data_IF_269276627154
#
_entry.id   IF_269276627154
#
_cell.length_a   1.000
_cell.length_b   1.000
_cell.length_c   1.000
_cell.angle_alpha   90.00
_cell.angle_beta   90.00
_cell.angle_gamma   90.00
#
_symmetry.space_group_name_H-M   'P 1'
#
loop_
_entity.id
_entity.type
_entity.pdbx_description
1 polymer ?
#
# COMPACT_ATOMS: atom_id res chain seq x y z
N UNK A 1 4.02 18.92 18.06
CA UNK A 1 3.57 18.11 18.36
C UNK A 1 5.34 17.09 18.32
N UNK A 2 5.39 16.43 19.37
CA UNK A 2 6.99 16.07 19.24
C UNK A 2 6.47 14.10 19.39
N UNK A 3 7.39 13.70 18.22
CA UNK A 3 7.49 12.50 18.00
C UNK A 3 8.90 11.88 17.94
N UNK A 4 9.09 10.97 18.99
CA UNK A 4 10.64 10.30 18.87
C UNK A 4 10.29 8.85 18.62
N UNK A 5 10.95 8.57 17.67
CA UNK A 5 11.15 6.86 18.08
C UNK A 5 12.37 6.47 18.30
N UNK A 6 12.18 5.50 18.82
CA UNK A 6 13.49 4.82 19.84
C UNK A 6 13.79 3.60 19.08
N UNK A 7 15.02 3.04 19.02
CA UNK A 7 15.41 2.03 18.26
C UNK A 7 16.67 1.42 19.10
N UNK A 8 16.65 -0.07 19.28
CA UNK A 8 17.97 -0.29 19.40
C UNK A 8 19.00 -0.04 18.63
N UNK A 9 20.49 -0.68 17.96
CA UNK A 9 21.84 -0.61 17.36
C UNK A 9 20.77 -1.92 16.73
N UNK A 10 20.90 -1.23 15.28
CA UNK A 10 20.79 -2.50 14.10
C UNK A 10 19.49 -3.25 14.01
N UNK A 11 18.34 -2.55 14.84
CA UNK A 11 17.21 -2.79 14.89
C UNK A 11 16.36 -2.89 13.49
N UNK A 12 15.98 -4.48 13.12
CA UNK A 12 15.76 -4.42 11.60
C UNK A 12 14.31 -4.26 11.09
N UNK A 13 13.35 -3.78 12.41
CA UNK A 13 12.59 -2.68 12.13
C UNK A 13 12.33 -1.54 12.00
N UNK A 14 13.66 -0.42 12.25
CA UNK A 14 13.98 0.81 12.61
C UNK A 14 13.25 1.41 11.28
N UNK A 15 13.68 1.02 10.31
CA UNK A 15 13.70 1.89 8.92
C UNK A 15 12.15 1.46 8.37
N UNK A 16 11.56 0.46 9.00
CA UNK A 16 10.16 0.14 8.14
C UNK A 16 9.16 1.24 9.15
N UNK A 17 9.74 2.06 10.40
CA UNK A 17 8.55 2.33 11.29
C UNK A 17 8.97 3.72 10.53
N UNK A 18 10.26 4.14 10.63
CA UNK A 18 10.43 5.36 9.97
C UNK A 18 9.80 5.60 8.65
N UNK A 19 9.86 4.91 7.47
CA UNK A 19 9.43 4.79 6.56
C UNK A 19 7.50 5.25 6.62
N UNK A 20 7.44 4.37 7.35
CA UNK A 20 5.70 4.66 7.99
C UNK A 20 5.20 5.86 8.14
N UNK A 21 6.46 6.33 9.68
CA UNK A 21 5.93 7.63 9.93
C UNK A 21 6.21 8.81 8.56
N UNK A 22 7.43 9.09 7.83
CA UNK A 22 7.29 9.58 6.82
C UNK A 22 5.85 9.42 5.91
N UNK A 23 5.81 8.82 5.67
CA UNK A 23 4.00 8.48 4.56
C UNK A 23 3.08 8.67 5.61
N UNK A 24 2.94 8.91 6.99
CA UNK A 24 1.96 9.38 8.21
C UNK A 24 1.87 10.73 8.05
N UNK A 25 2.90 11.30 8.28
CA UNK A 25 3.40 12.52 8.34
C UNK A 25 3.57 13.85 6.90
N UNK A 26 3.33 12.87 5.82
CA UNK A 26 3.40 13.61 4.69
C UNK A 26 2.45 14.94 4.58
N UNK A 27 3.26 15.95 3.89
CA UNK A 27 2.14 17.27 4.06
C UNK A 27 2.12 18.39 5.96
N UNK A 28 2.95 17.33 6.70
CA UNK A 28 2.08 17.93 8.22
C UNK A 28 3.87 18.64 7.74
N UNK A 29 3.91 19.76 8.87
CA UNK A 29 4.84 20.80 9.32
C UNK A 29 5.12 21.32 10.92
N UNK A 30 3.51 20.49 11.35
CA UNK A 30 4.03 21.28 12.75
C UNK A 30 4.04 19.95 13.76
N UNK A 31 4.51 18.67 13.22
CA UNK A 31 5.30 17.94 14.13
C UNK A 31 6.81 17.55 14.02
N UNK A 32 7.16 17.58 14.90
CA UNK A 32 9.12 17.83 14.91
C UNK A 32 8.95 15.87 15.43
N UNK A 33 9.79 15.08 14.24
CA UNK A 33 10.05 13.89 14.90
C UNK A 33 11.82 13.85 14.62
N UNK A 34 12.08 12.78 15.64
CA UNK A 34 13.72 12.30 16.29
C UNK A 34 14.04 10.91 16.66
N UNK A 35 14.88 10.70 15.62
CA UNK A 35 14.85 9.29 16.04
C UNK A 35 16.49 9.17 17.48
N UNK A 36 16.12 8.10 18.32
CA UNK A 36 17.32 8.16 19.19
C UNK A 36 17.42 6.55 18.85
N UNK A 37 18.92 6.21 19.60
CA UNK A 37 19.02 4.99 19.94
C UNK A 37 19.22 4.74 21.04
N UNK A 38 18.81 3.78 21.84
CA UNK A 38 19.00 3.31 22.82
C UNK A 38 19.85 1.99 23.12
N UNK A 39 21.03 2.24 23.83
CA UNK A 39 21.91 1.25 23.53
C UNK A 39 21.69 0.25 24.77
N UNK A 40 21.29 0.49 26.12
CA UNK A 40 20.78 -0.33 27.12
C UNK A 40 19.29 -0.11 27.73
N UNK A 41 19.29 -1.09 29.17
CA UNK A 41 18.17 -1.25 29.47
C UNK A 41 17.88 -0.01 30.45
N UNK A 42 18.93 0.23 30.91
CA UNK A 42 18.37 1.45 31.89
C UNK A 42 18.37 2.76 31.33
N UNK A 43 18.41 2.97 29.69
CA UNK A 43 18.15 4.16 28.92
C UNK A 43 16.47 3.75 28.77
N UNK A 44 16.31 2.59 27.97
CA UNK A 44 14.58 1.87 27.89
C UNK A 44 14.05 2.45 28.84
N UNK A 45 14.21 2.43 30.29
CA UNK A 45 13.30 2.26 31.37
C UNK A 45 13.29 4.05 31.08
N UNK A 46 13.85 4.59 31.21
CA UNK A 46 14.38 6.01 31.88
C UNK A 46 13.57 6.78 30.33
N UNK A 47 13.17 5.97 29.34
CA UNK A 47 12.65 6.90 28.24
C UNK A 47 11.34 6.72 27.82
N UNK A 48 10.84 5.19 28.52
CA UNK A 48 9.58 4.46 28.85
C UNK A 48 9.47 3.61 27.31
N UNK A 49 10.73 3.06 26.95
CA UNK A 49 10.50 1.98 25.33
C UNK A 49 10.23 0.80 25.82
N UNK A 50 9.09 0.27 25.32
CA UNK A 50 8.81 -0.56 25.70
C UNK A 50 9.31 -2.30 24.39
N UNK A 51 10.35 -1.62 24.11
CA UNK A 51 11.05 -2.87 22.99
C UNK A 51 11.24 -1.83 21.68
N UNK A 52 12.19 -2.55 20.60
CA UNK A 52 12.85 -1.83 19.60
C UNK A 52 11.70 -2.07 18.31
N UNK A 53 11.13 -1.23 17.87
CA UNK A 53 11.14 -0.12 17.60
C UNK A 53 9.87 0.65 18.68
N UNK A 54 10.40 1.49 18.85
CA UNK A 54 9.12 2.19 20.17
C UNK A 54 8.84 3.58 19.64
N UNK A 55 7.44 4.15 19.35
CA UNK A 55 7.06 5.02 18.64
C UNK A 55 6.62 6.05 20.63
N UNK A 56 7.33 7.30 20.63
CA UNK A 56 6.49 7.91 21.75
C UNK A 56 6.04 9.43 20.89
N UNK A 57 4.48 9.66 21.27
CA UNK A 57 4.14 10.86 20.93
C UNK A 57 3.99 11.68 22.28
N UNK A 58 4.39 12.61 22.24
CA UNK A 58 4.67 13.75 23.42
C UNK A 58 5.22 13.35 24.93
N UNK A 59 6.26 12.11 24.57
CA UNK A 59 6.90 11.21 25.16
C UNK A 59 6.27 10.31 25.77
N UNK A 60 4.87 9.93 25.42
CA UNK A 60 3.87 8.59 25.71
C UNK A 60 4.23 8.21 25.01
N UNK A 61 4.44 6.69 24.98
CA UNK A 61 3.74 4.98 23.84
C UNK A 61 2.30 5.18 23.80
N UNK A 62 2.08 5.39 22.77
CA UNK A 62 0.31 5.16 22.53
C UNK A 62 0.10 4.14 22.08
N UNK A 63 1.30 2.64 21.96
CA UNK A 63 0.97 1.44 22.19
C UNK A 63 1.05 0.45 22.69
N UNK A 64 1.79 1.50 23.81
CA UNK A 64 1.67 0.26 25.35
C UNK A 64 0.73 0.17 25.78
N UNK A 65 0.68 -1.55 26.81
CA UNK A 65 -0.29 -1.75 27.40
C UNK A 65 0.03 -1.66 28.84
N UNK A 66 -0.88 -0.72 29.73
CA UNK A 66 -1.20 -0.49 31.11
C UNK A 66 -0.02 -2.15 32.03
N UNK A 67 1.15 -1.28 32.25
CA UNK A 67 1.92 -2.63 32.95
C UNK A 67 2.72 -3.10 32.38
N UNK A 68 3.54 -3.08 31.09
CA UNK A 68 4.41 -3.11 30.15
C UNK A 68 5.58 -2.63 30.61
N UNK A 69 6.59 -3.77 30.37
CA UNK A 69 8.16 -3.69 31.08
C UNK A 69 8.88 -2.82 30.22
N UNK A 70 9.53 -1.33 30.43
CA UNK A 70 10.49 -1.17 29.46
C UNK A 70 11.36 -2.34 28.75
N UNK A 71 12.11 -2.36 27.93
CA UNK A 71 12.60 -3.67 27.33
C UNK A 71 13.40 -3.07 26.14
N UNK A 72 14.45 -3.77 25.67
CA UNK A 72 15.57 -3.39 24.86
C UNK A 72 15.51 -4.41 23.92
N UNK A 73 14.34 -5.40 23.80
CA UNK A 73 14.14 -6.58 23.11
C UNK A 73 13.13 -6.23 21.47
N UNK A 74 13.14 -6.86 20.67
CA UNK A 74 12.51 -6.71 19.45
C UNK A 74 10.82 -6.20 20.12
N UNK A 75 10.37 -5.33 20.07
CA UNK A 75 8.69 -4.83 19.50
C UNK A 75 8.12 -5.87 18.58
N UNK A 76 6.36 -6.11 19.17
CA UNK A 76 5.64 -6.87 17.63
C UNK A 76 4.66 -6.15 18.63
N UNK A 77 4.08 -5.58 16.91
CA UNK A 77 3.02 -4.85 16.71
C UNK A 77 1.22 -5.73 16.16
N UNK A 78 0.58 -6.12 16.75
CA UNK A 78 -0.99 -6.37 16.35
C UNK A 78 -1.40 -5.20 15.46
N UNK A 79 -1.35 -5.77 14.23
CA UNK A 79 -2.53 -4.94 13.31
C UNK A 79 -3.65 -5.67 13.58
N UNK A 80 -5.09 -4.84 12.78
CA UNK A 80 -5.88 -5.05 12.46
C UNK A 80 -6.83 -6.22 12.29
N UNK A 81 -5.93 -6.53 10.93
CA UNK A 81 -5.89 -7.77 10.20
C UNK A 81 -5.63 -9.41 10.91
N UNK A 82 -5.32 -9.01 12.06
CA UNK A 82 -4.56 -10.06 13.01
C UNK A 82 -2.60 -10.60 12.86
N UNK A 83 -2.43 -9.67 11.76
CA UNK A 83 -1.18 -9.72 11.52
C UNK A 83 -0.01 -9.41 12.73
N UNK A 84 0.88 -9.79 12.79
CA UNK A 84 1.64 -9.65 13.83
C UNK A 84 3.09 -8.67 12.64
N UNK A 85 3.36 -7.92 13.43
CA UNK A 85 4.59 -6.83 12.38
C UNK A 85 5.59 -6.45 13.22
N UNK A 86 6.57 -5.83 13.09
CA UNK A 86 7.83 -4.84 13.16
C UNK A 86 7.35 -3.63 13.65
N UNK A 87 6.25 -3.19 13.16
CA UNK A 87 5.79 -1.83 13.35
C UNK A 87 4.75 -1.46 13.16
N UNK A 88 4.02 -0.60 13.61
CA UNK A 88 2.40 -0.14 12.99
C UNK A 88 1.99 0.28 12.20
N UNK A 89 1.08 0.25 11.29
CA UNK A 89 0.46 0.54 10.33
C UNK A 89 0.20 1.98 9.74
N UNK A 90 0.88 2.90 8.90
CA UNK A 90 0.61 3.79 8.26
C UNK A 90 -1.05 4.69 9.30
N UNK A 91 -1.52 4.09 9.09
CA UNK A 91 -3.60 4.05 9.57
C UNK A 91 -3.23 4.41 10.67
N UNK A 92 -2.80 3.18 11.28
CA UNK A 92 -2.41 3.50 13.04
C UNK A 92 -1.54 4.83 13.48
N UNK A 93 -0.39 5.04 12.80
CA UNK A 93 0.23 6.30 13.05
C UNK A 93 -0.33 7.30 12.39
N UNK A 94 -1.18 7.14 11.52
CA UNK A 94 -2.27 8.67 11.11
C UNK A 94 -3.27 8.52 12.66
N UNK A 95 -3.60 7.66 12.99
CA UNK A 95 -4.77 7.77 13.99
C UNK A 95 -4.23 8.25 15.66
N UNK A 96 -2.87 7.89 15.42
CA UNK A 96 -2.61 7.91 17.17
C UNK A 96 -1.91 9.59 17.30
N UNK A 97 -1.25 9.96 15.71
CA UNK A 97 -0.83 11.49 15.57
C UNK A 97 -1.84 12.51 15.56
N UNK A 98 -3.01 11.99 15.46
CA UNK A 98 -4.57 12.99 15.28
C UNK A 98 -4.39 13.58 13.52
N UNK A 99 -3.75 12.68 12.70
CA UNK A 99 -3.45 13.01 11.25
C UNK A 99 -5.63 12.32 11.26
N UNK A 100 -5.91 13.13 9.88
CA UNK A 100 -7.36 12.49 10.04
C UNK A 100 -7.64 11.80 9.05
N UNK A 101 -7.89 10.29 9.55
CA UNK A 101 -8.30 9.30 9.13
C UNK A 101 -8.94 9.80 7.62
N UNK A 102 -8.66 9.41 6.44
CA UNK A 102 -9.38 8.83 5.52
C UNK A 102 -10.56 8.14 5.77
N UNK A 103 -12.15 8.18 5.59
CA UNK A 103 -12.31 7.36 6.65
C UNK A 103 -12.78 5.84 6.60
N UNK A 104 -13.94 5.02 7.02
CA UNK A 104 -13.54 3.37 6.59
C UNK A 104 -13.48 3.02 5.36
N UNK A 105 -13.25 3.29 4.49
CA UNK A 105 -12.63 3.41 3.17
C UNK A 105 -10.66 3.45 2.73
N UNK A 106 -10.37 3.30 3.65
CA UNK A 106 -8.52 3.59 3.72
C UNK A 106 -8.55 1.68 3.83
N UNK A 107 -9.50 0.84 4.03
CA UNK A 107 -9.29 -0.94 4.06
C UNK A 107 -9.55 -1.94 3.29
N UNK A 108 -9.77 -1.54 2.16
CA UNK A 108 -10.22 -2.41 0.79
C UNK A 108 -9.26 -2.34 0.40
N UNK A 109 -8.07 -1.46 -0.52
CA UNK A 109 -6.85 -1.95 -1.18
C UNK A 109 -5.71 -1.61 -0.72
N UNK A 110 -5.87 -2.01 1.01
CA UNK A 110 -4.40 -1.52 1.22
C UNK A 110 -4.11 -2.88 2.43
N UNK A 111 -2.89 -3.05 2.44
CA UNK A 111 -2.76 -4.08 3.41
C UNK A 111 -3.05 -3.97 5.02
N UNK A 112 -4.03 -3.79 4.99
CA UNK A 112 -4.40 -3.05 6.42
C UNK A 112 -3.76 -1.81 7.01
N UNK A 113 -3.68 -0.88 6.24
CA UNK A 113 -3.21 -0.04 6.10
C UNK A 113 -1.38 0.09 6.34
N UNK A 114 -0.63 -0.91 5.96
CA UNK A 114 0.66 -1.53 6.32
C UNK A 114 1.29 -0.83 4.45
N UNK A 115 0.78 -0.37 4.12
CA UNK A 115 1.64 0.56 2.52
C UNK A 115 1.57 -0.64 1.75
N UNK A 116 2.06 -0.18 0.78
CA UNK A 116 2.30 -1.17 -0.75
C UNK A 116 3.67 -1.33 -0.95
N UNK A 117 4.23 -0.44 -0.49
CA UNK A 117 6.06 -0.53 -0.83
C UNK A 117 6.76 -1.47 0.00
N UNK A 118 7.30 -2.39 -0.59
CA UNK A 118 7.81 -3.66 0.32
C UNK A 118 9.32 -2.88 1.32
N UNK A 119 9.93 -3.63 2.21
CA UNK A 119 10.52 -3.61 3.10
C UNK A 119 11.98 -3.45 2.01
N UNK A 120 13.42 -2.41 2.63
CA UNK A 120 14.17 -2.42 1.75
C UNK A 120 15.42 -3.95 2.10
N UNK A 121 15.21 -4.57 3.24
CA UNK A 121 15.53 -5.84 3.87
C UNK A 121 15.44 -6.85 2.59
N UNK A 122 15.91 -8.01 2.93
CA UNK A 122 15.95 -9.19 1.84
C UNK A 122 15.86 -9.61 0.65
N UNK A 123 16.56 -8.27 0.04
CA UNK A 123 16.09 -7.97 -1.17
C UNK A 123 14.33 -7.65 -2.10
N UNK A 124 13.59 -7.62 -0.59
CA UNK A 124 11.88 -7.10 -1.43
C UNK A 124 11.62 -6.27 -1.69
N UNK A 125 11.90 -5.06 -1.67
CA UNK A 125 11.47 -4.03 -2.35
C UNK A 125 12.85 -4.07 -3.62
N UNK A 126 13.58 -4.07 -4.02
CA UNK A 126 14.50 -4.88 -5.29
C UNK A 126 13.53 -5.25 -5.90
N UNK A 127 13.21 -6.55 -5.79
CA UNK A 127 12.52 -7.41 -6.50
C UNK A 127 11.29 -6.92 -6.66
N UNK A 128 10.39 -6.49 -5.55
CA UNK A 128 9.25 -5.50 -6.18
C UNK A 128 9.08 -4.71 -7.45
N UNK A 129 10.25 -3.74 -7.47
CA UNK A 129 10.25 -2.94 -8.27
C UNK A 129 10.99 -3.22 -9.49
N UNK A 130 11.67 -4.38 -9.57
CA UNK A 130 11.84 -5.25 -10.70
C UNK A 130 10.42 -5.58 -11.36
N UNK A 131 9.62 -6.34 -10.48
CA UNK A 131 8.32 -6.04 -10.82
C UNK A 131 7.54 -5.88 -11.54
N UNK A 132 7.32 -4.43 -10.43
CA UNK A 132 6.39 -3.69 -11.11
C UNK A 132 7.29 -2.59 -12.55
N UNK A 133 8.14 -2.17 -12.88
CA UNK A 133 9.44 -2.13 -13.75
C UNK A 133 8.62 -3.00 -15.43
N UNK A 134 9.09 -4.33 -14.99
CA UNK A 134 8.83 -4.79 -16.03
C UNK A 134 7.29 -4.64 -16.29
N UNK A 135 5.80 -4.81 -15.53
CA UNK A 135 4.91 -4.35 -15.76
C UNK A 135 4.82 -2.71 -16.93
N UNK A 136 5.49 -1.99 -16.07
CA UNK A 136 5.21 -0.67 -16.91
C UNK A 136 6.22 -0.32 -18.46
N UNK A 137 7.11 -1.67 -18.61
CA UNK A 137 7.57 -1.58 -20.01
C UNK A 137 7.35 -2.40 -20.51
N UNK A 138 6.72 -3.94 -20.55
CA UNK A 138 6.73 -5.00 -21.50
C UNK A 138 5.00 -5.37 -21.26
N UNK A 139 4.59 -4.68 -20.39
CA UNK A 139 2.75 -5.04 -20.37
C UNK A 139 2.87 -6.50 -19.30
N UNK A 140 4.27 -6.69 -19.05
CA UNK A 140 4.11 -8.66 -18.36
C UNK A 140 4.82 -8.79 -17.19
N UNK A 141 4.88 -10.05 -16.27
CA UNK A 141 6.04 -9.92 -15.57
C UNK A 141 7.59 -10.31 -16.36
N UNK A 142 8.25 -9.82 -15.65
CA UNK A 142 9.66 -10.32 -15.58
C UNK A 142 9.88 -11.53 -15.78
N UNK A 143 11.18 -12.19 -16.87
CA UNK A 143 11.92 -13.13 -17.15
C UNK A 143 12.56 -13.32 -15.45
N UNK A 144 12.56 -14.76 -15.19
CA UNK A 144 13.53 -15.06 -13.67
C UNK A 144 14.81 -14.57 -13.33
N UNK A 145 15.30 -14.80 -14.82
CA UNK A 145 16.93 -14.04 -14.71
C UNK A 145 17.03 -12.56 -14.26
N UNK A 146 16.24 -12.03 -14.67
CA UNK A 146 15.98 -10.32 -14.17
C UNK A 146 15.49 -10.12 -13.22
N UNK A 147 14.21 -11.03 -11.95
CA UNK A 147 14.04 -11.47 -10.77
C UNK A 147 15.55 -11.77 -10.22
N UNK A 148 15.93 -13.04 -10.34
CA UNK A 148 17.60 -13.53 -10.12
C UNK A 148 18.22 -12.22 -9.90
N UNK A 149 18.57 -11.52 -10.73
CA UNK A 149 19.44 -10.39 -11.03
C UNK A 149 19.53 -9.10 -9.92
N UNK A 150 17.91 -8.99 -9.29
CA UNK A 150 17.84 -7.94 -8.05
C UNK A 150 18.04 -8.67 -7.07
N UNK A 151 17.45 -10.07 -7.04
CA UNK A 151 17.62 -10.47 -5.98
C UNK A 151 19.45 -10.90 -5.11
N UNK A 152 20.40 -10.99 -6.35
CA UNK A 152 21.99 -11.61 -6.00
C UNK A 152 22.30 -10.25 -5.10
N UNK A 153 22.57 -9.28 -5.07
CA UNK A 153 23.05 -8.14 -3.82
C UNK A 153 22.53 -8.35 -2.62
N UNK A 154 21.71 -9.08 -2.52
CA UNK A 154 20.88 -9.72 -1.26
C UNK A 154 21.11 -11.23 -1.03
N UNK A 155 21.85 -11.92 -1.52
CA UNK A 155 22.20 -12.98 -1.24
C UNK A 155 21.00 -14.00 -0.83
N UNK A 156 19.81 -13.70 -1.51
CA UNK A 156 18.43 -14.48 -1.15
C UNK A 156 17.81 -15.11 -2.66
N UNK A 157 17.78 -16.53 -3.03
CA UNK A 157 17.25 -16.85 -4.35
C UNK A 157 16.24 -15.86 -4.42
N UNK A 158 15.83 -15.52 -5.97
CA UNK A 158 14.15 -14.69 -6.25
C UNK A 158 13.19 -15.56 -5.66
N UNK A 159 12.76 -16.86 -6.04
CA UNK A 159 11.84 -17.70 -5.69
C UNK A 159 11.54 -17.39 -3.88
N UNK A 160 12.69 -17.14 -2.87
CA UNK A 160 11.90 -17.37 -1.85
C UNK A 160 11.25 -15.68 -1.28
N UNK A 161 12.34 -14.62 -2.36
CA UNK A 161 11.56 -13.33 -2.10
C UNK A 161 10.24 -13.00 -2.16
N UNK A 162 9.77 -13.89 -3.38
CA UNK A 162 8.47 -13.68 -4.35
C UNK A 162 7.42 -14.24 -3.36
N UNK A 163 8.11 -15.87 -2.68
CA UNK A 163 7.31 -16.58 -1.85
C UNK A 163 6.74 -15.84 -1.12
N UNK A 164 7.89 -14.86 -0.13
CA UNK A 164 7.48 -13.45 1.00
C UNK A 164 6.90 -12.78 0.88
N UNK A 165 6.93 -12.09 -0.47
CA UNK A 165 6.25 -11.16 -1.41
C UNK A 165 4.94 -10.79 -1.61
N UNK A 166 4.35 -12.65 -1.66
CA UNK A 166 3.39 -13.25 -1.74
C UNK A 166 2.48 -13.12 -0.86
N UNK A 167 3.42 -13.78 0.72
CA UNK A 167 2.18 -14.32 1.96
C UNK A 167 2.59 -13.21 2.63
N UNK A 168 2.99 -11.90 1.98
CA UNK A 168 2.60 -10.45 2.97
C UNK A 168 1.66 -10.01 1.70
N UNK A 169 1.02 -9.98 0.67
CA UNK A 169 0.51 -9.69 -0.02
C UNK A 169 0.54 -8.16 -1.09
N UNK A 170 2.11 -8.56 -1.48
CA UNK A 170 2.66 -7.68 -2.16
C UNK A 170 2.52 -7.94 -3.78
N UNK A 171 2.30 -9.00 -3.92
CA UNK A 171 1.75 -9.74 -5.01
C UNK A 171 1.36 -10.85 -4.93
N UNK A 172 0.55 -11.40 -5.97
CA UNK A 172 -0.46 -13.05 -5.57
C UNK A 172 0.72 -13.92 -6.77
N UNK A 173 0.71 -14.91 -6.31
CA UNK A 173 1.41 -16.00 -7.19
C UNK A 173 0.14 -17.08 -7.69
N UNK A 174 0.28 -17.58 -8.47
CA UNK A 174 -0.63 -18.93 -9.05
C UNK A 174 0.22 -20.06 -8.58
N UNK A 175 -0.95 -21.19 -9.04
CA UNK A 175 -0.23 -22.63 -8.27
C UNK A 175 1.38 -22.96 -8.75
N UNK A 176 1.36 -22.73 -10.00
CA UNK A 176 2.76 -22.82 -10.14
C UNK A 176 3.90 -21.61 -9.87
N UNK A 177 3.21 -21.06 -9.04
CA UNK A 177 4.22 -20.13 -8.34
C UNK A 177 4.80 -18.62 -9.55
N UNK A 178 3.79 -18.26 -10.40
CA UNK A 178 4.08 -17.26 -11.69
C UNK A 178 3.23 -16.36 -11.15
N UNK A 179 3.74 -14.82 -11.19
CA UNK A 179 3.04 -14.03 -10.57
C UNK A 179 1.46 -13.65 -11.45
N UNK A 180 0.38 -13.60 -10.71
CA UNK A 180 -0.69 -13.40 -11.20
C UNK A 180 -1.14 -11.90 -10.91
N UNK A 181 -0.44 -11.47 -10.11
CA UNK A 181 -0.95 -10.20 -9.71
C UNK A 181 0.17 -9.26 -9.41
N UNK A 182 0.51 -7.43 -9.56
CA UNK A 182 1.53 -7.57 -8.46
C UNK A 182 1.24 -5.94 -8.74
N UNK A 183 0.57 -5.32 -7.33
CA UNK A 183 -0.02 -4.24 -7.70
C UNK A 183 0.73 -3.12 -7.99
N UNK A 184 0.11 -1.99 -8.64
CA UNK A 184 -1.02 -2.20 -9.23
C UNK A 184 -1.60 -2.91 -10.79
N UNK A 185 -0.38 -3.60 -10.99
CA UNK A 185 -0.54 -4.23 -12.48
C UNK A 185 -1.55 -6.30 -12.01
N UNK A 186 -2.14 -6.45 -13.02
CA UNK A 186 -2.74 -7.80 -13.15
C UNK A 186 -2.14 -8.33 -14.04
N UNK A 187 -1.42 -9.58 -14.38
CA UNK A 187 -0.91 -10.41 -15.51
C UNK A 187 -1.86 -10.61 -16.45
N UNK A 188 -3.12 -10.92 -15.80
CA UNK A 188 -4.66 -11.35 -16.53
C UNK A 188 -5.28 -10.32 -16.92
N UNK A 189 -5.78 -10.08 -18.43
CA UNK A 189 -6.77 -8.98 -18.95
C UNK A 189 -7.78 -8.98 -17.46
N UNK A 190 -8.06 -8.10 -17.45
CA UNK A 190 -9.36 -7.12 -16.46
C UNK A 190 -10.04 -6.23 -17.68
N UNK A 191 -11.24 -5.53 -16.54
CA UNK A 191 -11.75 -4.92 -17.53
C UNK A 191 -11.08 -3.57 -17.34
N UNK A 192 -10.10 -3.45 -16.72
CA UNK A 192 -9.70 -2.07 -16.37
C UNK A 192 -8.09 -2.01 -17.21
N UNK A 193 -8.22 -1.54 -18.17
CA UNK A 193 -7.30 -1.36 -19.33
C UNK A 193 -6.12 0.22 -18.88
N UNK A 194 -5.23 0.47 -19.10
CA UNK A 194 -4.21 1.18 -18.58
C UNK A 194 -3.43 1.82 -20.08
N UNK A 195 -3.31 2.25 -20.41
CA UNK A 195 -2.55 2.56 -21.45
C UNK A 195 -1.51 3.83 -21.14
N UNK A 196 -0.21 3.24 -20.89
CA UNK A 196 0.49 4.10 -20.50
C UNK A 196 1.25 5.12 -21.82
N UNK A 197 1.78 6.46 -21.91
CA UNK A 197 1.99 7.05 -22.48
C UNK A 197 3.65 6.78 -22.69
N UNK A 198 3.46 6.49 -24.13
CA UNK A 198 5.03 5.58 -24.93
C UNK A 198 5.39 4.19 -23.99
N UNK A 199 4.27 3.52 -24.11
CA UNK A 199 4.37 2.19 -23.38
C UNK A 199 3.43 1.27 -23.71
N UNK A 200 3.39 -0.08 -23.02
CA UNK A 200 2.22 -0.81 -23.21
C UNK A 200 0.90 -0.81 -23.09
N UNK A 201 0.32 -1.16 -22.93
CA UNK A 201 -1.47 -1.30 -22.61
C UNK A 201 -1.23 -2.57 -21.78
N UNK A 202 -1.16 -1.68 -19.98
CA UNK A 202 -1.48 -3.04 -18.94
C UNK A 202 -2.80 -3.28 -18.75
N UNK A 203 -3.31 -3.92 -17.37
CA UNK A 203 -4.16 -4.37 -16.81
C UNK A 203 -4.22 -4.01 -15.06
N UNK A 204 -5.04 -3.67 -14.84
CA UNK A 204 -4.96 -3.38 -13.18
C UNK A 204 -6.22 -4.07 -12.40
N UNK A 205 -5.85 -4.48 -10.93
CA UNK A 205 -6.45 -5.24 -10.20
C UNK A 205 -8.20 -4.51 -10.10
N UNK A 206 -8.29 -3.57 -10.18
CA UNK A 206 -9.00 -2.18 -9.38
C UNK A 206 -9.43 -1.31 -10.05
N UNK A 207 -10.47 -0.40 -9.93
CA UNK A 207 -10.50 0.33 -10.10
C UNK A 207 -9.13 2.13 -9.72
N UNK A 208 -8.85 1.55 -8.66
CA UNK A 208 -7.91 2.43 -7.49
C UNK A 208 -6.57 1.84 -7.64
N UNK A 209 -6.71 1.21 -8.46
CA UNK A 209 -4.91 0.41 -9.09
C UNK A 209 -5.11 0.84 -10.46
N UNK A 210 -5.96 1.64 -11.11
CA UNK A 210 -5.78 2.37 -12.40
C UNK A 210 -5.34 3.17 -12.36
N UNK A 211 -6.03 3.88 -11.45
CA UNK A 211 -5.57 5.32 -10.87
C UNK A 211 -4.53 5.34 -10.31
N UNK A 212 -4.00 4.78 -10.09
CA UNK A 212 -2.30 4.40 -9.13
C UNK A 212 -0.94 4.52 -10.02
N UNK A 213 -1.59 3.73 -11.19
CA UNK A 213 -0.12 3.57 -12.10
C UNK A 213 0.07 4.36 -12.63
N UNK A 214 -0.74 5.75 -13.47
CA UNK A 214 -0.02 7.04 -13.98
C UNK A 214 0.29 7.60 -12.65
N UNK A 215 0.17 7.50 -11.82
CA UNK A 215 0.80 8.37 -10.49
C UNK A 215 2.33 7.62 -10.13
N UNK A 216 2.22 6.38 -10.04
CA UNK A 216 3.63 5.49 -9.41
C UNK A 216 4.59 5.81 -10.31
N UNK A 217 4.28 5.72 -11.77
CA UNK A 217 4.86 5.84 -12.82
C UNK A 217 5.50 7.15 -13.45
N UNK A 218 5.12 8.49 -12.50
CA UNK A 218 5.05 9.79 -12.90
C UNK A 218 4.66 9.94 -14.85
N UNK A 219 3.67 9.58 -15.12
CA UNK A 219 3.84 9.59 -16.71
C UNK A 219 1.78 9.73 -16.88
N UNK A 220 1.65 10.11 -18.16
CA UNK A 220 0.71 10.38 -18.57
C UNK A 220 0.17 9.06 -18.71
N UNK A 221 -1.39 8.87 -19.11
CA UNK A 221 -2.10 7.54 -19.30
C UNK A 221 -3.20 7.36 -20.06
N UNK A 222 -3.85 6.77 -20.29
CA UNK A 222 -5.58 6.95 -20.68
C UNK A 222 -6.02 5.25 -19.92
N UNK A 223 -6.75 5.25 -18.81
CA UNK A 223 -7.39 4.25 -18.37
C UNK A 223 -8.95 4.16 -19.04
N UNK A 224 -9.36 2.65 -19.35
CA UNK A 224 -10.34 2.56 -19.75
C UNK A 224 -10.88 1.50 -19.42
N UNK A 225 -12.55 1.57 -18.48
CA UNK A 225 -12.96 0.79 -17.91
C UNK A 225 -14.81 0.23 -18.32
N UNK A 226 -15.61 -0.58 -18.03
CA UNK A 226 -16.80 -0.13 -18.18
C UNK A 226 -17.83 -0.77 -16.62
N UNK A 227 -18.71 0.35 -16.89
CA UNK A 227 -19.98 0.27 -15.79
C UNK A 227 -20.44 -1.47 -15.77
N UNK A 228 -20.05 -1.64 -14.25
CA UNK A 228 -20.97 -3.22 -14.29
C UNK A 228 -22.38 -3.37 -14.41
N UNK A 229 -23.12 -2.50 -14.68
CA UNK A 229 -24.58 -2.31 -14.02
C UNK A 229 -25.02 -2.47 -15.69
N UNK A 230 -24.26 -1.17 -16.78
CA UNK A 230 -24.82 -0.70 -17.79
C UNK A 230 -24.08 -0.80 -18.74
N UNK A 231 -22.92 -1.30 -18.60
CA UNK A 231 -21.93 -1.84 -19.91
C UNK A 231 -21.49 -0.83 -20.64
N UNK A 232 -22.03 0.31 -19.89
CA UNK A 232 -21.00 1.67 -20.62
C UNK A 232 -19.68 2.14 -19.90
N UNK A 233 -18.96 2.85 -21.40
CA UNK A 233 -17.86 2.94 -21.18
C UNK A 233 -17.47 3.92 -20.09
N UNK A 234 -16.22 3.95 -19.00
CA UNK A 234 -15.76 4.41 -18.38
C UNK A 234 -14.29 5.18 -18.62
N UNK A 235 -14.05 6.55 -19.12
CA UNK A 235 -12.75 6.24 -19.27
C UNK A 235 -11.79 7.94 -18.38
N UNK A 236 -10.88 7.58 -18.17
CA UNK A 236 -10.30 8.63 -17.56
C UNK A 236 -8.46 9.12 -18.00
N UNK A 237 -8.40 10.21 -18.25
CA UNK A 237 -7.13 10.59 -19.50
C UNK A 237 -6.13 11.23 -17.82
N UNK A 238 -5.06 11.18 -18.23
CA UNK A 238 -4.37 12.02 -17.39
C UNK A 238 -3.30 12.37 -18.24
N UNK A 239 -2.81 13.86 -17.96
CA UNK A 239 -1.81 14.55 -19.05
C UNK A 239 -1.32 15.44 -17.94
N UNK A 240 -0.16 15.78 -17.96
CA UNK A 240 0.45 16.42 -17.46
C UNK A 240 -0.08 17.14 -15.48
N UNK A 241 -0.44 15.69 -15.42
CA UNK A 241 -0.42 15.63 -13.90
C UNK A 241 -1.97 16.01 -13.53
N UNK A 242 -3.17 16.09 -14.11
CA UNK A 242 -4.44 16.46 -14.51
C UNK A 242 -5.26 15.38 -15.33
N UNK A 243 -6.20 15.21 -14.57
CA UNK A 243 -6.98 14.27 -14.57
C UNK A 243 -8.82 14.32 -15.72
N UNK A 244 -9.18 13.87 -16.25
CA UNK A 244 -10.55 14.36 -17.03
C UNK A 244 -11.07 12.56 -17.13
N UNK A 245 -12.38 12.73 -16.88
CA UNK A 245 -13.09 11.59 -16.50
C UNK A 245 -14.45 11.79 -17.62
N UNK A 246 -14.34 10.93 -18.30
CA UNK A 246 -15.82 10.66 -19.14
C UNK A 246 -16.37 9.01 -18.42
N UNK A 247 -17.86 9.49 -18.60
CA UNK A 247 -18.37 10.17 -17.95
C UNK A 247 -17.69 11.44 -17.08
N UNK A 248 -18.16 12.72 -17.10
CA UNK A 248 -18.04 13.39 -15.82
C UNK A 248 -19.00 13.48 -14.78
N UNK A 249 -19.65 12.64 -14.86
CA UNK A 249 -20.48 12.08 -13.63
C UNK A 249 -19.77 10.60 -12.66
N UNK A 250 -18.59 9.87 -13.60
CA UNK A 250 -18.31 8.97 -13.42
C UNK A 250 -17.65 8.82 -11.86
N UNK A 251 -17.92 7.76 -11.32
CA UNK A 251 -17.18 7.89 -9.51
C UNK A 251 -16.86 6.10 -9.83
N UNK A 252 -16.19 6.05 -8.24
CA UNK A 252 -15.82 4.26 -8.08
C UNK A 252 -16.32 4.11 -6.57
N UNK A 253 -16.81 2.90 -6.36
CA UNK A 253 -17.03 1.81 -5.56
C UNK A 253 -15.81 1.77 -5.09
N UNK A 254 -16.03 1.87 -3.77
CA UNK A 254 -14.51 1.49 -2.76
C UNK A 254 -14.90 0.71 -1.69
N UNK A 255 -15.18 -0.94 -1.52
CA UNK A 255 -14.92 -1.74 -0.28
C UNK A 255 -14.52 -2.79 -0.32
N UNK A 256 -15.00 -3.76 0.58
CA UNK A 256 -14.49 -4.62 0.78
C UNK A 256 -15.12 -5.95 1.52
N UNK A 257 -14.84 -7.26 1.36
CA UNK A 257 -15.51 -7.56 1.96
C UNK A 257 -15.49 -8.53 3.33
N UNK A 258 -15.72 -8.49 4.82
CA UNK A 258 -15.19 -9.16 6.06
C UNK A 258 -14.59 -10.35 5.52
N UNK A 259 -13.10 -10.41 5.87
CA UNK A 259 -12.37 -11.84 5.44
C UNK A 259 -11.17 -11.13 5.63
N UNK A 260 -10.36 -12.54 6.30
CA UNK A 260 -8.51 -12.30 5.85
C UNK A 260 -7.78 -12.94 5.00
N UNK A 261 -6.82 -12.22 3.73
CA UNK A 261 -6.31 -12.84 2.60
C UNK A 261 -6.08 -11.83 1.61
N UNK A 262 -5.75 -12.14 0.68
CA UNK A 262 -4.79 -11.14 -0.29
C UNK A 262 -5.84 -10.44 -1.13
N UNK A 263 -5.84 -8.92 -1.15
CA UNK A 263 -6.63 -7.71 -1.67
C UNK A 263 -7.17 -8.09 -2.74
N UNK A 264 -6.38 -9.13 -3.76
CA UNK A 264 -6.98 -9.97 -5.15
C UNK A 264 -8.74 -10.73 -5.15
N UNK A 265 -8.19 -11.13 -3.59
CA UNK A 265 -9.43 -12.29 -2.88
C UNK A 265 -10.53 -11.41 -2.31
N UNK A 266 -10.21 -10.38 -1.42
CA UNK A 266 -11.32 -9.98 -0.92
C UNK A 266 -11.83 -8.99 -0.71
N UNK A 267 -11.24 -7.34 -2.13
CA UNK A 267 -11.61 -6.25 -2.38
C UNK A 267 -11.35 -6.08 -3.82
N UNK A 268 -10.11 -6.34 -4.82
CA UNK A 268 -10.46 -5.97 -5.74
C UNK A 268 -11.25 -6.08 -6.62
N UNK A 269 -11.81 -7.10 -6.86
CA UNK A 269 -13.08 -7.33 -7.43
C UNK A 269 -14.19 -6.70 -7.30
N UNK A 270 -14.39 -5.75 -6.32
CA UNK A 270 -15.63 -4.83 -6.03
C UNK A 270 -14.99 -3.50 -5.96
N UNK A 271 -13.60 -3.23 -6.46
CA UNK A 271 -13.75 -1.54 -6.06
C UNK A 271 -13.37 -1.31 -7.98
N UNK A 272 -15.02 -0.32 -8.24
CA UNK A 272 -14.97 -0.68 -9.85
C UNK A 272 -15.59 0.79 -9.51
N UNK A 273 -15.33 1.20 -11.53
CA UNK A 273 -15.51 2.54 -11.95
C UNK A 273 -17.51 2.22 -12.16
N UNK A 274 -18.00 3.61 -11.73
CA UNK A 274 -19.28 3.75 -12.46
C UNK A 274 -19.80 4.92 -13.15
N UNK A 275 -20.27 5.09 -14.39
CA UNK A 275 -20.56 6.09 -14.88
C UNK A 275 -21.39 7.13 -14.41
N UNK A 276 -22.10 6.62 -13.12
CA UNK A 276 -23.21 7.44 -12.06
C UNK A 276 -22.81 6.79 -10.54
N UNK A 277 -23.07 7.62 -9.43
CA UNK A 277 -23.41 7.54 -8.60
C UNK A 277 -24.76 6.53 -8.77
N UNK A 278 -25.49 6.78 -8.89
CA UNK A 278 -26.74 5.91 -8.90
C UNK A 278 -26.53 4.21 -9.24
N UNK A 279 -26.12 3.94 -10.35
CA UNK A 279 -25.23 2.90 -10.50
C UNK A 279 -24.38 2.21 -9.67
N UNK A 280 -23.51 2.48 -8.76
CA UNK A 280 -23.10 2.11 -8.14
C UNK A 280 -23.43 2.13 -7.09
N UNK A 281 -24.74 2.56 -6.43
CA UNK A 281 -25.40 2.60 -5.31
C UNK A 281 -26.29 1.14 -5.50
N UNK A 282 -26.67 0.88 -7.01
CA UNK A 282 -27.48 -0.41 -7.63
C UNK A 282 -26.95 -1.26 -7.61
N UNK A 283 -25.65 -1.52 -7.40
CA UNK A 283 -24.44 -2.33 -7.86
C UNK A 283 -24.56 -2.49 -6.32
N UNK A 284 -23.96 -1.89 -5.45
CA UNK A 284 -24.14 -2.22 -4.02
C UNK A 284 -24.43 -3.08 -3.41
N UNK A 285 -25.88 -2.80 -3.49
CA UNK A 285 -27.20 -3.00 -2.45
C UNK A 285 -27.59 -4.66 -3.15
N UNK A 286 -26.76 -4.93 -4.33
CA UNK A 286 -27.28 -6.33 -4.94
C UNK A 286 -25.63 -7.34 -4.46
N UNK A 287 -25.05 -6.46 -3.63
CA UNK A 287 -23.84 -7.46 -3.22
C UNK A 287 -23.96 -7.85 -1.99
N UNK A 288 -23.94 -9.08 -1.40
CA UNK A 288 -24.40 -9.14 0.37
C UNK A 288 -22.82 -9.09 0.74
N UNK A 289 -22.99 -8.93 1.51
CA UNK A 289 -21.69 -9.10 2.76
C UNK A 289 -20.83 -7.74 2.49
N UNK A 290 -20.75 -7.47 1.28
CA UNK A 290 -20.08 -6.00 1.23
C UNK A 290 -20.24 -4.81 1.82
N UNK A 291 -18.76 -4.04 2.31
CA UNK A 291 -19.52 -2.73 2.91
C UNK A 291 -18.03 -2.10 2.20
N UNK A 292 -18.65 -0.86 2.03
CA UNK A 292 -17.86 0.63 1.37
C UNK A 292 -18.67 1.66 1.18
N UNK A 293 -18.04 2.75 0.75
CA UNK A 293 -18.85 3.74 -0.32
C UNK A 293 -18.25 3.85 -1.57
N UNK A 294 -19.37 5.03 -1.87
CA UNK A 294 -19.18 5.37 -3.58
C UNK A 294 -17.89 6.48 -3.20
N UNK A 295 -16.76 6.86 -3.90
CA UNK A 295 -15.87 7.98 -3.99
C UNK A 295 -16.25 8.87 -5.01
N UNK A 296 -16.08 10.13 -4.63
CA UNK A 296 -15.74 10.89 -5.89
C UNK A 296 -14.77 10.78 -6.44
N UNK A 297 -14.15 11.64 -7.41
CA UNK A 297 -12.92 11.42 -8.71
C UNK A 297 -11.85 11.80 -7.11
N UNK A 298 -11.88 13.18 -6.54
CA UNK A 298 -10.79 13.73 -5.84
C UNK A 298 -10.62 12.78 -4.90
N UNK A 299 -11.34 12.01 -4.24
CA UNK A 299 -11.37 10.76 -3.52
C UNK A 299 -10.48 9.41 -3.66
N UNK A 300 -11.21 8.94 -4.90
CA UNK A 300 -10.30 8.28 -5.59
C UNK A 300 -9.27 8.34 -5.89
N UNK A 301 -8.76 9.52 -6.72
CA UNK A 301 -7.53 9.52 -7.26
C UNK A 301 -6.58 9.96 -5.83
N UNK A 302 -6.95 10.65 -4.94
CA UNK A 302 -6.04 10.85 -3.53
C UNK A 302 -5.90 9.48 -3.12
N UNK A 303 -6.74 8.46 -3.37
CA UNK A 303 -6.61 7.47 -2.86
C UNK A 303 -5.76 6.36 -3.51
N UNK A 304 -5.33 6.73 -4.99
CA UNK A 304 -4.76 5.67 -6.17
C UNK A 304 -2.92 6.67 -5.36
N UNK A 305 -3.23 7.57 -5.07
CA UNK A 305 -1.70 8.57 -5.12
C UNK A 305 -1.06 7.83 -3.98
N UNK A 306 -2.21 8.03 -2.85
CA UNK A 306 -1.41 7.33 -1.87
C UNK A 306 -0.99 5.89 -1.52
N UNK A 307 -1.64 5.27 -1.76
CA UNK A 307 -1.35 4.07 -1.99
C UNK A 307 -0.04 3.45 -2.94
N UNK A 308 0.18 4.30 -4.23
CA UNK A 308 0.55 3.72 -4.92
C UNK A 308 1.96 4.38 -5.48
N UNK A 309 1.89 6.31 -5.01
CA UNK A 309 2.94 7.14 -5.61
C UNK A 309 4.41 6.46 -5.27
N UNK A 310 4.50 5.97 -3.66
CA UNK A 310 5.76 5.75 -3.32
C UNK A 310 6.23 4.78 -3.79
N UNK A 311 5.84 3.63 -4.38
CA UNK A 311 6.24 2.73 -4.99
C UNK A 311 7.86 2.42 -5.53
N UNK A 312 7.74 3.57 -6.23
CA UNK A 312 8.74 4.10 -7.48
C UNK A 312 10.14 4.77 -6.43
N UNK A 313 10.01 5.28 -5.54
CA UNK A 313 10.77 6.16 -4.96
C UNK A 313 11.92 5.22 -4.77
N UNK A 314 13.38 5.38 -4.76
CA UNK A 314 14.23 5.46 -4.27
C UNK A 314 14.08 5.16 -2.79
N UNK A 315 15.11 3.50 -2.32
CA UNK A 315 15.08 4.38 -0.43
C UNK A 315 15.83 4.99 -0.06
N UNK A 316 14.77 6.09 1.21
CA UNK A 316 15.74 7.15 1.26
C UNK A 316 16.96 6.87 2.38
N UNK A 317 18.03 7.40 1.98
CA UNK A 317 19.76 7.17 2.32
C UNK A 317 19.94 7.63 3.79
#
# INVERSE_FOLDING_TARGET
MRVEMLIVPDCPNGPVLKERLELALAGRTDVELAERVVADQAEAERRGMHGSPTLLVDGRDPFAEPGTAATISCRLYAGADGRIGGAPSVEELRRVLGTPATGGADRAAGRAGQGRLAPPEGGLRAVQQAVLRSFATTGAPPAAAEMESAAVPFGVPAAEVLAELASEDFLTLDDAGHIQAAYPFSAVPTEHAVQIADGPTVWSMCAIDALGIPVMLDTDALITSTDPVTGEPVRVEFTNGKTTWQPATAVVYYGARPGTGPAAAVCCGYLRFFTTRATAEQWSCQQADLSGAVLDQAEAERLGADIFGPLMSAPAR
#
